data_IF_811785204574
#
_entry.id   IF_811785204574
#
_cell.length_a   1.000
_cell.length_b   1.000
_cell.length_c   1.000
_cell.angle_alpha   90.00
_cell.angle_beta   90.00
_cell.angle_gamma   90.00
#
_symmetry.space_group_name_H-M   'P 1'
#
loop_
_entity.id
_entity.type
_entity.pdbx_description
1 polymer ?
#
# COMPACT_ATOMS: atom_id res chain seq x y z
N UNK A 1 12.43 -46.96 31.47
CA UNK A 1 13.28 -45.91 30.67
C UNK A 1 12.12 -44.81 30.37
N UNK A 2 12.27 -43.61 31.19
CA UNK A 2 11.47 -42.68 30.46
C UNK A 2 11.42 -41.76 29.68
N UNK A 3 10.91 -41.85 28.28
CA UNK A 3 11.10 -41.03 26.91
C UNK A 3 10.76 -39.66 27.32
N UNK A 4 11.43 -38.80 27.35
CA UNK A 4 11.08 -37.32 27.17
C UNK A 4 10.72 -37.72 25.58
N UNK A 5 9.11 -36.63 25.49
CA UNK A 5 8.33 -35.93 24.59
C UNK A 5 9.30 -34.95 24.17
N UNK A 6 9.73 -34.58 23.45
CA UNK A 6 10.31 -33.43 23.09
C UNK A 6 9.87 -32.79 22.18
N UNK A 7 9.24 -31.75 22.80
CA UNK A 7 8.08 -30.45 21.70
C UNK A 7 8.92 -29.85 20.69
N UNK A 8 9.34 -30.25 19.45
CA UNK A 8 9.19 -29.03 18.68
C UNK A 8 8.79 -27.90 17.72
N UNK A 9 9.45 -27.11 18.47
CA UNK A 9 8.56 -25.42 18.26
C UNK A 9 9.50 -25.49 17.17
N UNK A 10 8.42 -25.18 15.71
CA UNK A 10 8.63 -24.53 14.82
C UNK A 10 9.07 -23.10 14.11
N UNK A 11 10.21 -23.23 14.07
CA UNK A 11 10.37 -21.41 13.46
C UNK A 11 9.68 -21.07 12.55
N UNK A 12 8.99 -20.37 12.41
CA UNK A 12 8.33 -19.42 11.63
C UNK A 12 9.36 -18.46 10.30
N UNK A 13 9.68 -18.88 9.86
CA UNK A 13 10.87 -18.02 8.35
C UNK A 13 9.98 -16.74 7.81
N UNK A 14 11.11 -16.14 8.05
CA UNK A 14 10.20 -14.72 7.38
C UNK A 14 9.96 -14.59 6.21
N UNK A 15 8.47 -14.43 5.60
CA UNK A 15 7.60 -14.76 4.45
C UNK A 15 8.15 -13.45 3.18
N UNK A 16 9.52 -13.91 2.28
CA UNK A 16 9.93 -12.85 1.75
C UNK A 16 9.20 -12.67 0.64
N UNK A 17 8.41 -13.83 0.04
CA UNK A 17 7.00 -13.51 -0.98
C UNK A 17 6.37 -12.12 -0.69
N UNK A 18 5.61 -12.17 0.78
CA UNK A 18 4.93 -11.52 0.98
C UNK A 18 5.66 -9.69 1.18
N UNK A 19 6.20 -9.87 1.79
CA UNK A 19 7.39 -8.70 1.85
C UNK A 19 7.80 -8.27 0.43
N UNK A 20 8.14 -8.72 -0.74
CA UNK A 20 7.95 -7.91 -1.88
C UNK A 20 7.06 -7.97 -2.78
N UNK A 21 5.62 -8.74 -2.01
CA UNK A 21 4.29 -8.39 -2.61
C UNK A 21 4.32 -6.89 -2.07
N UNK A 22 4.04 -6.87 -0.74
CA UNK A 22 3.95 -5.76 -0.62
C UNK A 22 4.72 -4.63 -0.25
N UNK A 23 6.05 -4.79 -0.62
CA UNK A 23 6.71 -3.49 -1.64
C UNK A 23 6.71 -2.92 -2.94
N UNK A 24 5.82 -4.23 -3.75
CA UNK A 24 5.62 -3.56 -5.10
C UNK A 24 4.03 -3.28 -5.04
N UNK A 25 3.11 -3.09 -3.98
CA UNK A 25 2.30 -2.56 -4.01
C UNK A 25 2.02 -1.45 -3.30
N UNK A 26 2.99 -1.10 -2.35
CA UNK A 26 3.70 0.13 -1.66
C UNK A 26 4.15 1.10 -2.97
N UNK A 27 5.11 0.40 -3.74
CA UNK A 27 5.79 1.23 -4.87
C UNK A 27 4.71 1.93 -6.13
N UNK A 28 3.94 0.86 -5.95
CA UNK A 28 2.92 1.09 -7.22
C UNK A 28 1.57 2.39 -6.30
N UNK A 29 0.80 2.16 -5.54
CA UNK A 29 0.45 3.08 -4.85
C UNK A 29 1.04 4.36 -5.04
N UNK A 30 2.46 4.63 -4.43
CA UNK A 30 2.83 5.58 -4.58
C UNK A 30 2.94 6.23 -6.41
N UNK A 31 2.83 5.38 -7.21
CA UNK A 31 3.22 5.70 -8.68
C UNK A 31 1.24 6.68 -8.59
N UNK A 32 0.71 5.28 -8.19
CA UNK A 32 -0.80 5.94 -8.76
C UNK A 32 -0.98 7.29 -7.70
N UNK A 33 -0.68 7.93 -6.70
CA UNK A 33 -0.82 8.81 -6.16
C UNK A 33 0.19 10.48 -6.48
N UNK A 34 1.59 9.95 -7.28
CA UNK A 34 2.24 10.97 -7.10
C UNK A 34 2.58 11.20 -8.17
N UNK A 35 2.05 10.23 -9.84
CA UNK A 35 2.22 10.58 -11.28
C UNK A 35 1.16 10.08 -11.82
N UNK A 36 0.29 10.15 -11.28
CA UNK A 36 -0.88 9.28 -12.42
C UNK A 36 -1.54 10.11 -13.22
N UNK A 37 -1.64 11.26 -12.70
CA UNK A 37 -2.30 12.81 -13.78
C UNK A 37 -3.90 12.04 -14.01
N UNK A 38 -4.41 11.34 -13.10
CA UNK A 38 -5.74 11.03 -13.25
C UNK A 38 -5.93 9.62 -14.10
N UNK A 39 -4.85 9.08 -15.13
CA UNK A 39 -5.20 7.92 -16.08
C UNK A 39 -5.37 6.56 -15.10
N UNK A 40 -5.35 5.83 -14.26
CA UNK A 40 -6.13 5.26 -14.06
C UNK A 40 -7.86 5.03 -13.45
N UNK A 41 -8.33 6.43 -13.16
CA UNK A 41 -9.05 6.67 -12.88
C UNK A 41 -9.94 7.24 -13.66
N UNK A 42 -9.32 7.86 -14.40
CA UNK A 42 -10.51 8.04 -16.13
C UNK A 42 -11.47 7.05 -16.65
N UNK A 43 -10.81 6.02 -16.51
CA UNK A 43 -11.89 5.00 -16.50
C UNK A 43 -13.10 4.82 -16.34
N UNK A 44 -13.20 4.93 -15.01
CA UNK A 44 -14.07 5.40 -14.66
C UNK A 44 -15.45 6.68 -14.32
N UNK A 45 -14.26 7.68 -13.69
CA UNK A 45 -14.92 9.18 -14.27
C UNK A 45 -14.14 9.94 -15.17
N UNK A 46 -14.41 9.65 -16.59
CA UNK A 46 -13.94 10.15 -18.02
C UNK A 46 -12.69 11.59 -17.44
N UNK A 47 -13.06 12.80 -18.67
CA UNK A 47 -12.03 13.26 -18.09
C UNK A 47 -12.04 14.23 -16.73
N UNK A 48 -12.66 14.36 -16.14
CA UNK A 48 -12.68 14.99 -14.72
C UNK A 48 -11.75 14.16 -14.21
N UNK A 49 -11.18 13.34 -13.92
CA UNK A 49 -10.30 12.91 -13.18
C UNK A 49 -9.08 13.07 -13.48
N UNK A 50 -8.64 13.71 -14.77
CA UNK A 50 -7.33 14.56 -14.82
C UNK A 50 -7.14 15.79 -14.76
N UNK A 51 -8.59 16.82 -14.25
CA UNK A 51 -8.79 18.00 -14.04
C UNK A 51 -8.51 18.41 -12.29
N UNK A 52 -9.52 17.16 -11.61
CA UNK A 52 -9.52 17.21 -10.49
C UNK A 52 -9.05 16.14 -9.44
N UNK A 53 -7.95 15.57 -10.00
CA UNK A 53 -6.68 14.63 -9.57
C UNK A 53 -7.41 13.55 -8.67
N UNK A 54 -8.84 13.25 -8.20
CA UNK A 54 -9.06 13.14 -7.15
C UNK A 54 -8.23 12.02 -5.84
N UNK A 55 -7.63 11.26 -6.44
CA UNK A 55 -6.97 10.40 -5.66
C UNK A 55 -5.50 10.77 -5.05
N UNK A 56 -4.88 12.22 -5.69
CA UNK A 56 -4.00 12.76 -5.20
C UNK A 56 -4.79 13.85 -4.02
N UNK A 57 -5.68 14.38 -4.56
CA UNK A 57 -6.77 15.35 -3.49
C UNK A 57 -6.95 14.45 -2.19
N UNK A 58 -7.91 13.35 -2.29
CA UNK A 58 -8.11 12.44 -1.48
C UNK A 58 -6.58 12.12 -0.51
N UNK A 59 -5.91 11.71 -1.31
CA UNK A 59 -4.40 11.26 -0.08
C UNK A 59 -4.16 12.67 0.61
N UNK A 60 -3.83 13.56 -0.22
CA UNK A 60 -3.59 15.04 0.30
C UNK A 60 -4.60 15.16 1.95
N UNK A 61 -5.88 14.80 1.69
CA UNK A 61 -6.69 15.15 3.06
C UNK A 61 -6.19 14.05 4.37
N UNK A 62 -6.39 12.72 3.51
CA UNK A 62 -6.18 11.59 4.19
C UNK A 62 -4.92 11.86 5.33
N UNK A 63 -4.20 12.20 4.48
CA UNK A 63 -2.12 12.85 5.27
C UNK A 63 -2.68 14.00 6.36
N UNK A 64 -3.41 15.09 5.72
CA UNK A 64 -4.02 16.21 6.63
C UNK A 64 -4.68 15.33 8.12
N UNK A 65 -5.66 14.59 7.90
CA UNK A 65 -6.07 13.73 8.76
C UNK A 65 -5.36 13.05 9.85
N UNK A 66 -4.18 12.39 9.18
CA UNK A 66 -3.58 12.19 9.63
C UNK A 66 -2.55 12.74 10.74
N UNK A 67 -2.28 14.19 10.50
CA UNK A 67 -1.46 15.18 11.50
C UNK A 67 -0.49 15.61 10.55
N UNK A 68 -0.22 14.75 9.65
CA UNK A 68 1.00 15.65 8.98
C UNK A 68 0.83 16.90 7.97
N UNK A 69 1.76 17.76 8.14
CA UNK A 69 1.60 19.21 7.50
C UNK A 69 1.78 19.12 6.11
N UNK A 70 1.43 19.71 5.43
CA UNK A 70 1.55 19.93 3.62
C UNK A 70 2.20 21.23 3.56
N UNK A 71 2.21 21.86 2.45
CA UNK A 71 2.70 23.15 2.31
C UNK A 71 1.50 24.05 1.56
#
# INVERSE_FOLDING_TARGET
MSQSKEIAISKSSVPKIAIIALAAIFVLGMFVVGFDQGHVFSVVFGEQAFDEMYIHELTHDMRHAAGFPCH
#
